data_IF_533737700747
#
_entry.id   IF_533737700747
#
_cell.length_a   1.000
_cell.length_b   1.000
_cell.length_c   1.000
_cell.angle_alpha   90.00
_cell.angle_beta   90.00
_cell.angle_gamma   90.00
#
_symmetry.space_group_name_H-M   'P 1'
#
loop_
_entity.id
_entity.type
_entity.pdbx_description
1 polymer ?
#
# COMPACT_ATOMS: atom_id res chain seq x y z
N UNK A 1 -15.21 2.20 -4.69
CA UNK A 1 -14.37 1.49 -4.77
C UNK A 1 -13.18 1.91 -5.51
N UNK A 2 -11.72 1.05 -5.55
CA UNK A 2 -10.56 1.35 -6.08
C UNK A 2 -9.90 2.48 -5.37
N UNK A 3 -9.71 2.57 -3.71
CA UNK A 3 -9.23 3.76 -2.93
C UNK A 3 -8.21 2.96 -2.50
N UNK A 4 -6.86 3.05 -2.28
CA UNK A 4 -5.73 2.27 -1.94
C UNK A 4 -4.93 3.34 -0.78
N UNK A 5 -4.33 2.77 0.21
CA UNK A 5 -3.78 3.34 1.40
C UNK A 5 -2.40 2.83 1.55
N UNK A 6 -1.36 3.63 1.75
CA UNK A 6 -0.23 2.92 2.16
C UNK A 6 0.36 3.85 3.07
N UNK A 7 1.59 3.68 3.51
CA UNK A 7 2.55 4.47 4.58
C UNK A 7 1.59 4.52 6.32
N UNK A 8 1.95 5.98 6.28
CA UNK A 8 1.23 6.75 7.58
C UNK A 8 -0.21 6.83 7.60
N UNK A 9 -0.83 7.15 6.32
CA UNK A 9 -2.52 7.57 6.24
C UNK A 9 -3.03 6.11 6.55
N UNK A 10 -2.38 4.62 6.81
CA UNK A 10 -2.81 3.38 7.65
C UNK A 10 -2.73 4.20 9.72
N UNK A 11 -3.68 3.50 10.23
CA UNK A 11 -4.09 3.49 11.70
C UNK A 11 -2.86 2.66 12.33
N UNK A 12 -1.34 3.14 12.47
CA UNK A 12 -0.19 2.27 12.83
C UNK A 12 0.59 3.33 13.16
N UNK A 13 1.26 2.77 14.44
CA UNK A 13 2.32 3.59 15.01
C UNK A 13 3.63 2.80 14.65
N UNK A 14 4.33 3.57 14.13
CA UNK A 14 6.31 3.00 13.55
C UNK A 14 7.29 3.49 14.88
N UNK A 15 7.77 2.60 15.73
CA UNK A 15 8.62 2.82 16.27
C UNK A 15 9.53 3.73 15.80
N UNK A 16 10.72 4.12 16.75
CA UNK A 16 11.87 5.14 16.39
C UNK A 16 13.11 4.24 15.73
N UNK A 17 13.74 4.73 14.73
CA UNK A 17 14.94 4.39 14.24
C UNK A 17 14.33 3.99 13.17
N UNK A 18 14.12 4.49 11.92
CA UNK A 18 13.63 4.74 10.26
C UNK A 18 12.70 3.80 10.21
N UNK A 19 11.75 3.09 11.18
CA UNK A 19 10.62 2.32 10.26
C UNK A 19 9.64 2.56 10.21
N UNK A 20 9.10 4.10 10.31
CA UNK A 20 8.34 4.72 9.14
C UNK A 20 8.56 4.39 7.82
N UNK A 21 9.85 5.53 7.48
CA UNK A 21 10.08 4.66 5.72
C UNK A 21 10.00 3.23 5.43
N UNK A 22 10.65 2.59 5.96
CA UNK A 22 10.45 0.65 6.02
C UNK A 22 9.29 0.66 5.57
N UNK A 23 8.15 0.85 6.85
CA UNK A 23 6.52 0.59 6.57
C UNK A 23 6.39 1.20 5.54
N UNK A 24 6.24 2.66 5.30
CA UNK A 24 6.13 3.29 4.31
C UNK A 24 6.56 2.20 2.93
N UNK A 25 7.53 2.05 2.32
CA UNK A 25 7.79 1.13 1.35
C UNK A 25 7.33 -0.26 1.25
N UNK A 26 7.20 -0.79 2.43
CA UNK A 26 6.72 -1.78 2.64
C UNK A 26 5.14 -2.16 1.87
N UNK A 27 4.10 -1.11 2.71
CA UNK A 27 3.40 -0.99 2.43
C UNK A 27 2.68 -0.18 0.95
N UNK A 28 3.40 0.50 0.61
CA UNK A 28 3.81 1.29 -1.07
C UNK A 28 3.49 0.50 -1.97
N UNK A 29 4.75 -0.74 -1.94
CA UNK A 29 4.97 -2.11 -2.86
C UNK A 29 3.59 -3.04 -2.96
N UNK A 30 3.07 -3.14 -1.53
CA UNK A 30 1.73 -3.73 -1.19
C UNK A 30 0.77 -3.51 -2.07
N UNK A 31 0.46 -1.91 -2.08
CA UNK A 31 -0.62 -0.89 -2.29
C UNK A 31 -0.52 -1.35 -3.62
N UNK A 32 0.81 -0.79 -4.70
CA UNK A 32 0.92 -1.09 -5.85
C UNK A 32 0.89 -2.46 -6.58
N UNK A 33 1.27 -3.73 -5.77
CA UNK A 33 0.71 -4.84 -6.62
C UNK A 33 -0.79 -4.77 -6.44
N UNK A 34 -1.85 -4.64 -5.24
CA UNK A 34 -3.01 -4.42 -5.20
C UNK A 34 -3.83 -3.90 -6.49
N UNK A 35 -3.28 -2.44 -7.14
CA UNK A 35 -3.60 -1.81 -7.89
C UNK A 35 -3.45 -2.63 -9.03
N UNK A 36 -2.59 -3.03 -9.57
CA UNK A 36 -1.91 -3.83 -10.51
C UNK A 36 -3.09 -4.91 -10.87
N UNK A 37 -3.20 -5.78 -9.46
CA UNK A 37 -4.39 -6.81 -9.48
C UNK A 37 -6.19 -6.31 -10.11
N UNK A 38 -6.08 -5.33 -9.14
CA UNK A 38 -7.11 -4.68 -9.73
C UNK A 38 -7.74 -4.88 -11.21
N UNK A 39 -6.73 -3.68 -11.71
CA UNK A 39 -6.80 -3.21 -12.81
C UNK A 39 -6.53 -4.66 -13.99
N UNK A 40 -5.50 -5.22 -13.60
CA UNK A 40 -5.42 -6.59 -14.32
C UNK A 40 -6.97 -7.15 -14.82
N UNK A 41 -7.38 -7.54 -13.28
CA UNK A 41 -8.46 -8.49 -13.49
C UNK A 41 -9.57 -7.71 -13.45
N UNK A 42 -10.18 -5.90 -13.88
CA UNK A 42 -11.04 -5.32 -14.47
C UNK A 42 -10.90 -5.66 -16.25
N UNK A 43 -9.75 -5.55 -16.79
CA UNK A 43 -9.87 -6.09 -18.06
C UNK A 43 -10.30 -7.26 -18.43
N UNK A 44 -10.82 -8.17 -17.97
CA UNK A 44 -11.35 -9.24 -18.12
C UNK A 44 -12.95 -9.72 -18.39
N UNK A 45 -13.91 -8.67 -18.08
CA UNK A 45 -14.78 -8.19 -18.16
C UNK A 45 -15.60 -7.52 -19.34
#
# INVERSE_FOLDING_TARGET
PAVFCAGEMLDWEAPTGGYLLTGCFTTGKRAGDGVVRYLTGATGA
#
